data_IF_978627470729
#
_entry.id   IF_978627470729
#
_cell.length_a   1.000
_cell.length_b   1.000
_cell.length_c   1.000
_cell.angle_alpha   90.00
_cell.angle_beta   90.00
_cell.angle_gamma   90.00
#
_symmetry.space_group_name_H-M   'P 1'
#
loop_
_entity.id
_entity.type
_entity.pdbx_description
1 polymer ?
#
# COMPACT_ATOMS: atom_id res chain seq x y z
N UNK A 1 20.45 11.12 -11.00
CA UNK A 1 19.95 9.65 -12.50
C UNK A 1 18.79 9.47 -11.58
N UNK A 2 17.88 9.49 -12.47
CA UNK A 2 16.46 8.32 -11.49
C UNK A 2 16.56 7.56 -11.78
N UNK A 3 17.30 6.61 -10.52
CA UNK A 3 17.46 5.35 -10.27
C UNK A 3 16.16 4.77 -11.11
N UNK A 4 15.74 3.95 -11.67
CA UNK A 4 14.66 3.46 -11.63
C UNK A 4 14.14 2.85 -10.70
N UNK A 5 13.32 2.70 -9.62
CA UNK A 5 12.76 1.80 -8.69
C UNK A 5 11.95 0.94 -9.10
N UNK A 6 12.44 -0.31 -8.77
CA UNK A 6 11.67 -1.35 -9.54
C UNK A 6 10.13 -1.10 -8.56
N UNK A 7 8.95 -1.51 -9.23
CA UNK A 7 7.81 -1.43 -8.42
C UNK A 7 7.48 -2.88 -8.55
N UNK A 8 6.81 -2.80 -7.13
CA UNK A 8 6.89 -4.35 -6.70
C UNK A 8 5.35 -4.73 -7.07
N UNK A 9 5.08 -5.92 -6.98
CA UNK A 9 4.47 -6.77 -7.60
C UNK A 9 3.07 -6.10 -6.63
N UNK A 10 1.89 -5.81 -7.53
CA UNK A 10 0.39 -5.27 -7.38
C UNK A 10 0.27 -3.91 -7.04
N UNK A 11 1.28 -3.01 -7.46
CA UNK A 11 1.70 -1.53 -6.88
C UNK A 11 1.77 -0.70 -8.14
N UNK A 12 1.52 0.22 -8.47
CA UNK A 12 1.48 1.24 -9.30
C UNK A 12 2.01 2.61 -9.36
N UNK A 13 2.50 3.04 -10.09
CA UNK A 13 2.89 4.80 -9.83
C UNK A 13 1.67 5.45 -10.68
N UNK A 14 0.87 6.46 -9.18
CA UNK A 14 -0.23 7.01 -9.81
C UNK A 14 0.60 8.65 -8.81
N UNK A 15 0.49 9.99 -9.34
CA UNK A 15 1.11 11.03 -9.18
C UNK A 15 2.10 11.25 -8.55
N UNK A 16 3.32 10.62 -9.20
CA UNK A 16 4.57 9.90 -8.46
C UNK A 16 4.80 9.31 -7.22
N UNK A 17 3.55 8.39 -6.76
CA UNK A 17 3.76 7.82 -5.68
C UNK A 17 3.44 6.20 -5.88
N UNK A 18 3.79 5.42 -5.40
CA UNK A 18 4.02 4.06 -5.19
C UNK A 18 2.19 3.67 -4.59
N UNK A 19 1.37 3.21 -5.50
CA UNK A 19 -0.07 3.24 -5.38
C UNK A 19 -0.58 1.51 -5.36
N UNK A 20 -1.43 1.59 -4.71
CA UNK A 20 -2.04 0.26 -4.21
C UNK A 20 -3.22 0.19 -3.26
N UNK A 21 -4.21 -0.32 -3.98
CA UNK A 21 -5.71 -0.72 -3.06
C UNK A 21 -5.73 -1.85 -2.72
N UNK A 22 -6.23 -2.48 -1.38
CA UNK A 22 -6.25 -4.09 -0.63
C UNK A 22 -8.03 -3.73 -0.58
N UNK A 23 -8.25 -5.12 -0.87
CA UNK A 23 -10.23 -5.18 0.12
C UNK A 23 -10.10 -6.51 0.78
N UNK A 24 -10.65 -5.98 1.45
CA UNK A 24 -10.85 -7.30 2.46
C UNK A 24 -12.05 -7.98 2.59
N UNK A 25 -12.51 -8.75 3.24
CA UNK A 25 -14.03 -9.69 3.94
C UNK A 25 -14.69 -8.40 4.49
N UNK A 26 -14.03 -7.83 5.35
CA UNK A 26 -14.85 -6.79 6.61
C UNK A 26 -14.01 -5.83 7.26
N UNK A 27 -14.49 -4.84 7.60
CA UNK A 27 -13.81 -3.72 8.61
C UNK A 27 -12.81 -4.31 9.12
N UNK A 28 -12.90 -5.10 9.92
CA UNK A 28 -12.57 -5.95 11.41
C UNK A 28 -10.93 -6.38 10.43
N UNK A 29 -10.80 -7.05 9.10
CA UNK A 29 -9.72 -7.84 8.37
C UNK A 29 -8.75 -6.72 8.01
N UNK A 30 -9.74 -5.50 7.65
CA UNK A 30 -9.09 -4.26 7.10
C UNK A 30 -8.11 -3.14 7.96
N UNK A 31 -8.80 -3.58 9.65
CA UNK A 31 -7.88 -2.66 10.49
C UNK A 31 -7.19 -4.03 10.81
N UNK A 32 -7.11 -4.79 10.70
CA UNK A 32 -6.18 -5.80 11.55
C UNK A 32 -4.67 -5.60 10.31
N UNK A 33 -4.69 -5.22 9.28
CA UNK A 33 -3.78 -5.36 8.47
C UNK A 33 -3.57 -3.95 8.31
N UNK A 34 -4.16 -2.94 8.68
CA UNK A 34 -3.52 -1.46 8.97
C UNK A 34 -2.70 -1.24 10.12
N UNK A 35 -3.33 -2.02 11.13
CA UNK A 35 -2.11 -2.08 12.44
C UNK A 35 -0.67 -2.68 12.00
N UNK A 36 -1.18 -3.89 11.31
CA UNK A 36 0.28 -4.74 10.62
C UNK A 36 1.22 -3.40 10.08
N UNK A 37 0.80 -3.21 8.99
CA UNK A 37 1.21 -2.14 8.11
C UNK A 37 1.72 -1.01 9.10
N UNK A 38 1.15 -0.38 10.44
CA UNK A 38 1.79 0.55 11.21
C UNK A 38 2.79 -0.09 11.82
N UNK A 39 3.33 -0.96 12.15
CA UNK A 39 4.31 -1.55 13.05
C UNK A 39 4.97 -1.78 12.36
N UNK A 40 5.12 -1.99 10.49
CA UNK A 40 5.96 -2.25 9.59
C UNK A 40 6.93 -0.84 9.26
N UNK A 41 5.94 0.36 9.49
CA UNK A 41 6.38 1.42 8.61
C UNK A 41 7.08 2.48 10.25
N UNK A 42 6.51 1.67 11.23
CA UNK A 42 7.33 2.67 12.59
C UNK A 42 8.57 2.19 12.88
N UNK A 43 9.03 0.55 12.19
CA UNK A 43 10.37 0.58 12.23
C UNK A 43 11.01 0.65 11.34
N UNK A 44 10.58 0.87 9.70
CA UNK A 44 11.14 1.57 8.84
C UNK A 44 11.43 2.54 9.24
N UNK A 45 10.95 3.39 10.09
CA UNK A 45 10.71 5.01 10.28
C UNK A 45 10.60 5.89 8.56
N UNK A 46 9.22 4.92 8.37
CA UNK A 46 9.04 5.69 6.93
C UNK A 46 7.18 5.12 6.84
N UNK A 47 6.64 6.28 6.89
CA UNK A 47 4.97 6.43 6.88
C UNK A 47 4.54 6.36 5.39
N UNK A 48 3.42 5.23 5.02
CA UNK A 48 2.89 5.53 4.38
C UNK A 48 1.65 6.83 4.73
N UNK A 49 1.02 7.38 3.44
CA UNK A 49 -0.15 8.24 3.16
C UNK A 49 -1.30 6.92 2.80
N UNK A 50 -2.02 6.92 3.58
CA UNK A 50 -3.57 6.41 3.60
C UNK A 50 -5.10 6.56 3.65
N UNK A 51 -5.67 6.15 3.32
CA UNK A 51 -7.22 5.98 3.28
C UNK A 51 -8.34 4.70 3.65
N UNK A 52 -8.56 4.63 4.72
CA UNK A 52 -10.01 3.05 4.95
C UNK A 52 -11.02 3.80 4.44
N UNK A 53 -12.15 2.72 3.82
CA UNK A 53 -13.27 3.10 3.85
C UNK A 53 -14.02 1.80 3.90
N UNK A 54 -14.31 1.31 5.14
CA UNK A 54 -14.71 -0.11 5.44
C UNK A 54 -13.53 -0.95 4.67
N UNK A 55 -14.19 -2.32 4.42
CA UNK A 55 -12.95 -3.39 3.89
C UNK A 55 -11.77 -2.92 2.64
N UNK A 56 -11.86 -1.73 2.68
CA UNK A 56 -10.85 -1.16 1.44
C UNK A 56 -9.98 -0.11 2.10
N UNK A 57 -8.74 -0.19 1.95
CA UNK A 57 -7.56 0.15 2.73
C UNK A 57 -6.49 0.83 0.99
N UNK A 58 -6.39 2.08 0.95
CA UNK A 58 -5.81 2.32 -0.16
C UNK A 58 -4.28 3.50 -0.04
N UNK A 59 -3.17 2.61 0.10
CA UNK A 59 -2.01 3.24 0.50
C UNK A 59 -1.04 3.83 -0.66
N UNK A 60 -0.46 5.45 -0.37
CA UNK A 60 0.26 5.97 -1.53
C UNK A 60 1.76 5.99 -0.73
N UNK A 61 3.10 5.34 -0.96
CA UNK A 61 4.30 5.94 -0.54
C UNK A 61 5.05 6.89 -1.59
N UNK A 62 5.55 7.40 -0.95
CA UNK A 62 6.32 8.44 -1.11
C UNK A 62 7.61 9.07 -0.21
N UNK A 63 8.75 9.24 -0.40
CA UNK A 63 9.93 10.03 0.27
C UNK A 63 9.69 11.58 0.07
N UNK A 64 8.87 12.16 0.72
CA UNK A 64 8.38 13.33 0.96
C UNK A 64 9.84 14.59 1.16
N UNK A 65 10.88 14.01 2.11
CA UNK A 65 11.74 14.42 2.45
C UNK A 65 12.86 14.66 1.32
N UNK A 66 12.80 13.79 0.21
CA UNK A 66 13.68 13.42 -0.82
C UNK A 66 12.94 14.03 -1.98
N UNK A 67 11.42 14.15 -1.64
CA UNK A 67 10.98 15.26 -3.45
C UNK A 67 10.30 14.02 -4.15
N UNK A 68 10.35 12.85 -3.75
CA UNK A 68 9.97 12.00 -4.75
C UNK A 68 10.37 10.34 -4.44
N UNK A 69 10.52 9.31 -5.42
CA UNK A 69 9.92 7.85 -5.23
C UNK A 69 11.54 7.50 -4.49
N UNK A 70 12.07 7.22 -3.39
CA UNK A 70 13.43 6.06 -3.55
C UNK A 70 13.03 5.32 -2.85
N UNK A 71 14.06 4.36 -2.96
CA UNK A 71 14.40 2.54 -2.04
C UNK A 71 13.26 2.40 -1.11
N UNK A 72 13.28 3.42 0.20
CA UNK A 72 12.26 3.08 1.23
C UNK A 72 10.84 3.17 0.86
N UNK A 73 10.66 3.49 -0.62
CA UNK A 73 9.31 3.39 -0.59
C UNK A 73 8.85 2.11 -1.32
N UNK A 74 9.65 1.56 -1.89
CA UNK A 74 9.83 0.42 -2.37
C UNK A 74 9.86 -0.96 -1.33
N UNK A 75 10.97 -0.59 -0.84
CA UNK A 75 10.98 -1.65 0.40
C UNK A 75 10.27 -2.02 1.75
N UNK A 76 9.49 -0.63 1.53
CA UNK A 76 7.81 -0.48 2.50
C UNK A 76 7.07 -1.19 1.71
N UNK A 77 6.87 -0.95 0.68
CA UNK A 77 5.54 -1.81 -0.01
C UNK A 77 6.27 -3.18 -0.19
N UNK A 78 7.28 -3.61 -0.17
CA UNK A 78 7.60 -5.02 -0.50
C UNK A 78 6.91 -5.59 1.18
N UNK A 79 7.55 -4.81 1.97
CA UNK A 79 7.36 -5.28 3.43
C UNK A 79 5.88 -5.14 3.93
N UNK A 80 4.92 -4.32 3.10
CA UNK A 80 3.86 -4.66 3.03
C UNK A 80 2.66 -5.22 2.28
N UNK A 81 3.17 -6.01 1.09
CA UNK A 81 3.06 -7.28 0.26
C UNK A 81 2.60 -8.74 1.13
N UNK A 82 4.10 -8.71 2.08
CA UNK A 82 4.55 -9.84 3.37
C UNK A 82 3.35 -9.29 3.98
N UNK A 83 2.61 -9.07 4.50
CA UNK A 83 1.61 -9.09 5.67
C UNK A 83 0.28 -9.66 4.83
N UNK A 84 0.37 -10.12 3.53
CA UNK A 84 -1.01 -10.36 2.90
C UNK A 84 -0.81 -11.90 2.56
N UNK A 85 -0.23 -12.43 2.70
CA UNK A 85 0.14 -13.85 1.99
C UNK A 85 -0.19 -14.06 0.50
N UNK A 86 0.18 -14.89 0.22
CA UNK A 86 -0.96 -15.61 -1.13
C UNK A 86 -1.96 -15.26 -1.16
N UNK A 87 -3.04 -14.36 -0.48
CA UNK A 87 -4.28 -13.95 -0.87
C UNK A 87 -4.46 -13.37 -2.08
N UNK A 88 -4.64 -13.79 -3.41
CA UNK A 88 -5.06 -13.21 -4.45
C UNK A 88 -5.84 -12.04 -4.42
N UNK A 89 -5.46 -10.62 -5.15
CA UNK A 89 -6.39 -9.43 -4.83
C UNK A 89 -7.97 -9.54 -5.37
N UNK A 90 -8.65 -9.80 -4.43
CA UNK A 90 -9.92 -9.50 -4.65
C UNK A 90 -10.18 -8.45 -6.18
N UNK A 91 -10.91 -8.71 -7.23
CA UNK A 91 -11.28 -7.91 -8.67
C UNK A 91 -11.78 -7.23 -7.88
N UNK A 92 -11.87 -5.76 -8.58
CA UNK A 92 -12.43 -4.56 -7.94
C UNK A 92 -14.30 -5.23 -7.66
N UNK A 93 -14.47 -4.65 -7.13
CA UNK A 93 -16.18 -5.16 -6.79
C UNK A 93 -16.90 -4.36 -7.93
N UNK A 94 -17.23 -5.21 -8.63
CA UNK A 94 -18.62 -4.72 -9.65
C UNK A 94 -19.42 -3.82 -8.95
N UNK A 95 -19.23 -2.41 -9.43
CA UNK A 95 -19.80 -1.30 -8.64
C UNK A 95 -21.21 -1.64 -8.82
N UNK A 96 -22.15 -1.83 -7.94
CA UNK A 96 -23.30 -2.53 -7.70
C UNK A 96 -24.05 -1.51 -8.13
N UNK A 97 -24.35 -1.09 -9.71
CA UNK A 97 -24.94 -0.11 -10.19
C UNK A 97 -26.67 -0.01 -9.59
N UNK A 98 -27.02 1.29 -8.39
CA UNK A 98 -28.37 1.24 -8.60
C UNK A 98 -28.53 2.31 -9.59
#
# INVERSE_FOLDING_TARGET
>A
MSDDIDIPSGWTVEEGKLHRRFRFDDFSEAFGFMTRVALVAEKANHHPDWSNSWNTVTIDLVSHDAGGLTQRDHDLAEAINALIGERPPQPPALDQVL
#
